data_IF_503541711370
#
_entry.id   IF_503541711370
#
_cell.length_a   1.000
_cell.length_b   1.000
_cell.length_c   1.000
_cell.angle_alpha   90.00
_cell.angle_beta   90.00
_cell.angle_gamma   90.00
#
_symmetry.space_group_name_H-M   'P 1'
#
loop_
_entity.id
_entity.type
_entity.pdbx_description
1 polymer ?
#
# COMPACT_ATOMS: atom_id res chain seq x y z
N UNK A 1 1.66 -20.45 28.50
CA UNK A 1 1.26 -19.91 27.21
C UNK A 1 1.50 -18.71 26.84
N UNK A 2 2.15 -18.94 25.80
CA UNK A 2 3.26 -18.00 25.44
C UNK A 2 1.58 -16.60 24.54
N UNK A 3 0.96 -15.55 25.28
CA UNK A 3 0.76 -14.47 24.95
C UNK A 3 1.23 -14.14 23.54
N UNK A 4 0.71 -14.50 22.13
CA UNK A 4 1.46 -13.81 20.82
C UNK A 4 0.69 -12.29 21.20
N UNK A 5 1.71 -11.97 21.71
CA UNK A 5 1.74 -10.32 21.17
C UNK A 5 1.30 -9.90 20.16
N UNK A 6 0.05 -9.23 20.10
CA UNK A 6 -0.50 -9.10 18.66
C UNK A 6 -0.09 -7.69 18.54
N UNK A 7 0.59 -7.70 16.89
CA UNK A 7 0.93 -6.69 16.75
C UNK A 7 0.03 -5.56 16.20
N UNK A 8 0.42 -4.17 16.88
CA UNK A 8 0.01 -3.24 16.72
C UNK A 8 -0.78 -2.70 15.80
N UNK A 9 -0.33 -3.12 14.55
CA UNK A 9 -0.50 -2.42 13.35
C UNK A 9 -1.91 -3.30 12.88
N UNK A 10 -2.35 -4.13 13.47
CA UNK A 10 -3.51 -4.68 13.23
C UNK A 10 -4.91 -4.27 13.69
N UNK A 11 -4.57 -2.80 14.33
CA UNK A 11 -5.93 -2.90 14.52
C UNK A 11 -6.35 -1.45 13.53
N UNK A 12 -5.14 -0.88 12.35
CA UNK A 12 -5.47 0.04 11.44
C UNK A 12 -4.87 -0.35 10.32
N UNK A 13 -4.16 -1.60 10.06
CA UNK A 13 -4.12 -2.46 9.04
C UNK A 13 -4.28 -3.89 9.22
N UNK A 14 -5.00 -4.49 7.70
CA UNK A 14 -4.87 -5.47 8.03
C UNK A 14 -4.85 -6.49 6.33
N UNK A 15 -4.20 -7.47 5.76
CA UNK A 15 -4.22 -7.82 4.58
C UNK A 15 -4.46 -9.64 4.28
N UNK A 16 -4.69 -9.10 2.86
CA UNK A 16 -5.63 -10.94 2.35
C UNK A 16 -4.94 -10.89 1.27
N UNK A 17 -5.16 -12.02 0.46
CA UNK A 17 -5.41 -12.58 -0.84
C UNK A 17 -7.07 -12.59 -1.28
N UNK A 18 -7.36 -11.66 -2.58
CA UNK A 18 -8.49 -11.63 -2.96
C UNK A 18 -9.18 -13.09 -3.80
N UNK A 19 -10.23 -12.69 -3.96
CA UNK A 19 -11.30 -13.83 -4.44
C UNK A 19 -11.15 -13.27 -5.84
N UNK A 20 -11.60 -14.12 -6.78
CA UNK A 20 -11.80 -14.16 -8.22
C UNK A 20 -12.93 -12.92 -8.98
N UNK A 21 -13.96 -12.26 -8.06
CA UNK A 21 -15.06 -12.30 -8.28
C UNK A 21 -15.30 -10.81 -8.98
N UNK A 22 -15.90 -10.36 -9.86
CA UNK A 22 -16.07 -8.81 -10.66
C UNK A 22 -17.55 -8.04 -9.86
N UNK A 23 -17.65 -8.19 -8.69
CA UNK A 23 -18.18 -7.45 -7.61
C UNK A 23 -17.65 -6.18 -7.55
N UNK A 24 -18.73 -5.23 -6.65
CA UNK A 24 -18.16 -3.93 -6.35
C UNK A 24 -16.83 -4.19 -5.37
N UNK A 25 -16.26 -3.41 -5.71
CA UNK A 25 -14.37 -3.45 -6.00
C UNK A 25 -14.02 -2.87 -4.88
N UNK A 26 -15.01 -2.28 -3.67
CA UNK A 26 -15.39 -1.51 -2.75
C UNK A 26 -15.26 -2.65 -1.36
N UNK A 27 -16.05 -4.00 -2.23
CA UNK A 27 -16.43 -5.23 -1.03
C UNK A 27 -14.95 -5.83 -1.09
N UNK A 28 -14.77 -6.25 0.82
CA UNK A 28 -13.84 -7.17 0.95
C UNK A 28 -12.57 -8.17 0.13
N UNK A 29 -13.75 -8.55 -0.74
CA UNK A 29 -13.13 -9.84 -1.71
C UNK A 29 -12.22 -10.88 -0.59
N UNK A 30 -12.77 -11.27 -0.11
CA UNK A 30 -11.75 -12.37 1.01
C UNK A 30 -12.36 -13.70 0.27
N UNK A 31 -11.18 -14.86 -0.52
CA UNK A 31 -11.26 -16.20 -0.29
C UNK A 31 -11.85 -16.62 0.45
N UNK A 32 -12.54 -17.64 0.21
CA UNK A 32 -13.26 -18.76 1.01
C UNK A 32 -12.57 -20.27 0.96
N UNK A 33 -11.51 -20.47 1.94
CA UNK A 33 -11.50 -19.58 2.91
C UNK A 33 -10.66 -18.41 3.34
N UNK A 34 -10.72 -17.61 4.31
CA UNK A 34 -10.11 -16.41 4.47
C UNK A 34 -8.41 -16.61 4.25
N UNK A 35 -7.44 -16.20 3.53
CA UNK A 35 -6.23 -15.93 3.42
C UNK A 35 -5.39 -14.62 3.52
N UNK A 36 -5.34 -14.63 5.04
CA UNK A 36 -4.49 -13.53 5.75
C UNK A 36 -3.22 -13.89 5.24
N UNK A 37 -2.58 -12.32 4.90
CA UNK A 37 -1.42 -11.76 4.59
C UNK A 37 -0.56 -10.83 6.08
N UNK A 38 0.74 -11.39 6.31
CA UNK A 38 1.30 -11.35 7.34
C UNK A 38 1.99 -9.55 7.32
N UNK A 39 2.39 -9.08 8.22
CA UNK A 39 3.69 -7.58 7.21
C UNK A 39 4.70 -7.90 7.40
N UNK A 40 5.28 -9.08 7.53
CA UNK A 40 6.50 -9.87 7.02
C UNK A 40 6.19 -9.91 5.36
N UNK A 41 5.05 -10.67 5.32
CA UNK A 41 5.12 -11.19 3.85
C UNK A 41 5.17 -10.22 3.05
N UNK A 42 4.05 -8.77 3.52
CA UNK A 42 4.28 -7.29 2.90
C UNK A 42 5.38 -6.49 2.93
N UNK A 43 6.65 -7.16 3.71
CA UNK A 43 7.80 -6.31 3.71
C UNK A 43 8.56 -7.35 2.83
N UNK A 44 8.50 -8.25 2.37
CA UNK A 44 8.64 -9.09 1.36
C UNK A 44 9.00 -8.48 0.09
N UNK A 45 7.79 -7.69 0.01
CA UNK A 45 7.30 -7.07 -1.03
C UNK A 45 7.57 -5.61 -1.17
N UNK A 46 8.44 -5.16 -0.40
CA UNK A 46 8.68 -4.00 0.10
C UNK A 46 7.90 -3.40 0.33
N UNK A 47 7.10 -3.90 0.90
CA UNK A 47 5.43 -2.60 1.31
C UNK A 47 5.73 -2.77 2.89
N UNK A 48 6.25 -1.23 3.15
CA UNK A 48 6.12 -1.04 4.68
C UNK A 48 4.82 -0.61 5.43
N UNK A 49 4.65 -0.84 6.58
CA UNK A 49 3.32 -0.45 7.66
C UNK A 49 3.89 0.34 8.82
N UNK A 50 3.48 0.76 9.33
CA UNK A 50 2.98 1.76 10.84
C UNK A 50 1.67 2.23 11.34
N UNK A 51 1.85 1.73 12.27
CA UNK A 51 0.51 2.86 13.69
C UNK A 51 0.97 4.24 14.09
N UNK A 52 0.42 5.12 13.96
CA UNK A 52 0.81 6.22 14.08
C UNK A 52 -0.38 7.13 14.62
N UNK A 53 -0.32 7.84 15.55
CA UNK A 53 -1.73 8.88 16.16
C UNK A 53 -1.83 9.53 15.36
N UNK A 54 -2.96 9.49 14.33
CA UNK A 54 -3.87 10.25 13.80
C UNK A 54 -4.49 11.46 14.12
N UNK A 55 -4.56 11.63 15.45
CA UNK A 55 -4.82 12.94 16.35
C UNK A 55 -3.81 13.94 16.53
N UNK A 56 -2.62 13.38 16.78
CA UNK A 56 -1.61 14.00 17.09
C UNK A 56 -0.42 14.21 15.72
N UNK A 57 -0.56 13.65 14.69
CA UNK A 57 0.44 13.44 13.71
C UNK A 57 1.21 14.67 13.80
N UNK A 58 0.62 15.66 13.84
CA UNK A 58 1.94 17.09 13.50
C UNK A 58 2.96 17.34 14.84
N UNK A 59 2.91 16.37 15.75
CA UNK A 59 3.44 16.00 16.89
C UNK A 59 4.37 14.68 17.13
N UNK A 60 3.64 13.88 16.22
CA UNK A 60 4.03 12.72 16.54
C UNK A 60 5.66 12.12 16.44
N UNK A 61 6.40 11.38 17.29
CA UNK A 61 7.98 11.25 16.88
C UNK A 61 7.89 10.44 16.11
N UNK A 62 7.15 9.40 16.18
CA UNK A 62 7.40 8.11 15.21
C UNK A 62 7.46 8.71 13.41
N UNK A 63 6.30 9.22 13.22
CA UNK A 63 5.88 10.23 12.19
C UNK A 63 7.06 10.85 11.73
N UNK A 64 7.64 11.71 12.53
CA UNK A 64 8.92 12.78 12.46
C UNK A 64 10.17 11.99 11.79
N UNK A 65 10.32 10.81 13.01
CA UNK A 65 11.62 9.82 12.31
C UNK A 65 11.37 9.48 11.53
N UNK A 66 10.10 8.83 10.49
CA UNK A 66 10.35 8.17 9.55
C UNK A 66 10.72 9.37 8.60
N UNK A 67 10.32 10.27 8.35
CA UNK A 67 10.19 11.46 7.69
C UNK A 67 11.49 11.51 7.49
N UNK A 68 12.49 12.13 8.48
CA UNK A 68 13.95 12.24 8.31
C UNK A 68 14.55 10.93 7.86
N UNK A 69 14.19 9.89 8.47
CA UNK A 69 15.08 8.36 8.11
C UNK A 69 14.89 8.42 6.45
N UNK A 70 14.02 8.94 5.82
CA UNK A 70 13.31 8.21 4.09
C UNK A 70 13.55 9.82 3.58
N UNK A 71 13.85 10.56 4.40
CA UNK A 71 14.12 12.32 3.29
C UNK A 71 12.84 12.94 2.98
N UNK A 72 11.67 12.60 3.67
CA UNK A 72 10.17 13.13 2.99
C UNK A 72 9.82 14.49 3.38
N UNK A 73 10.32 15.28 2.05
CA UNK A 73 10.30 16.96 2.43
C UNK A 73 9.51 17.54 1.96
N UNK A 74 8.54 16.64 1.59
CA UNK A 74 7.16 17.62 0.99
C UNK A 74 5.93 16.60 1.42
N UNK A 75 5.13 17.43 1.59
CA UNK A 75 3.54 16.78 2.13
C UNK A 75 2.61 17.04 2.21
N UNK A 76 1.42 16.75 1.34
CA UNK A 76 0.10 17.81 1.45
C UNK A 76 -0.88 16.56 2.20
N UNK A 77 -2.79 16.93 1.61
CA UNK A 77 -3.55 16.26 2.45
C UNK A 77 -4.34 16.07 1.28
N UNK A 78 -4.65 15.25 1.00
CA UNK A 78 -5.79 14.75 0.10
C UNK A 78 -6.65 13.86 0.84
N UNK A 79 -8.11 14.33 0.51
CA UNK A 79 -9.76 14.27 1.27
C UNK A 79 -10.46 13.42 -0.36
N UNK A 80 -10.49 12.08 -0.40
CA UNK A 80 -11.39 11.25 -1.36
C UNK A 80 -12.71 10.70 -0.89
N UNK A 81 -13.64 11.87 -0.99
CA UNK A 81 -15.25 11.18 -1.14
C UNK A 81 -15.74 12.29 -2.45
N UNK A 82 -16.77 11.93 -2.82
CA UNK A 82 -17.71 12.86 -3.95
C UNK A 82 -17.88 13.74 -3.48
N UNK A 83 -18.09 14.77 -3.00
CA UNK A 83 -18.23 15.94 -2.48
C UNK A 83 -16.86 17.35 -2.39
N UNK A 84 -15.56 16.33 -2.12
CA UNK A 84 -14.31 17.15 -1.60
C UNK A 84 -13.22 17.19 -3.16
N UNK A 85 -13.37 16.00 -3.53
CA UNK A 85 -12.39 15.75 -4.58
C UNK A 85 -12.41 16.03 -6.03
N UNK A 86 -11.86 16.95 -6.08
CA UNK A 86 -11.88 17.53 -7.69
C UNK A 86 -11.81 16.52 -8.69
N UNK A 87 -12.74 16.31 -9.82
CA UNK A 87 -12.78 15.80 -10.69
C UNK A 87 -13.53 13.82 -10.36
N UNK A 88 -13.76 14.08 -9.33
CA UNK A 88 -13.90 12.38 -8.37
C UNK A 88 -13.98 11.10 -9.33
N UNK A 89 -14.95 11.18 -10.08
CA UNK A 89 -15.23 10.14 -11.26
C UNK A 89 -14.04 9.44 -11.82
N UNK A 90 -13.61 10.35 -12.33
CA UNK A 90 -12.14 10.38 -12.97
C UNK A 90 -11.12 10.08 -12.05
N UNK A 91 -11.07 10.42 -11.09
CA UNK A 91 -9.73 10.23 -10.49
C UNK A 91 -9.89 8.90 -9.42
N UNK A 92 -10.81 8.32 -8.94
CA UNK A 92 -10.92 7.12 -8.55
C UNK A 92 -10.80 5.99 -9.48
N UNK A 93 -11.30 6.02 -10.85
CA UNK A 93 -11.27 5.18 -12.06
C UNK A 93 -9.61 4.99 -12.45
N UNK A 94 -8.96 6.48 -12.22
CA UNK A 94 -7.40 6.15 -12.48
C UNK A 94 -6.97 5.77 -11.22
N UNK A 95 -6.89 5.77 -9.91
CA UNK A 95 -6.70 5.08 -9.01
C UNK A 95 -6.84 3.95 -8.96
N UNK A 96 -7.79 3.18 -9.39
CA UNK A 96 -8.25 1.81 -8.77
C UNK A 96 -7.74 1.13 -10.59
N UNK A 97 -7.24 1.68 -11.97
CA UNK A 97 -6.48 1.05 -12.77
C UNK A 97 -4.64 0.73 -12.53
N UNK A 98 -4.72 -0.20 -12.30
CA UNK A 98 -3.61 -1.11 -12.16
C UNK A 98 -2.15 0.04 -12.54
N UNK A 99 -1.70 0.02 -11.99
CA UNK A 99 -0.40 0.84 -12.19
C UNK A 99 0.97 1.33 -11.37
N UNK A 100 1.72 1.48 -11.60
CA UNK A 100 3.04 1.96 -10.66
C UNK A 100 3.62 3.24 -10.66
N UNK A 101 4.18 3.87 -10.25
CA UNK A 101 5.30 4.98 -9.92
C UNK A 101 6.90 4.54 -9.57
N UNK A 102 7.42 5.94 -10.43
CA UNK A 102 8.64 5.62 -10.73
C UNK A 102 9.46 5.73 -8.99
N UNK A 103 8.68 6.78 -7.97
CA UNK A 103 8.93 6.73 -7.03
C UNK A 103 8.14 6.15 -5.57
N UNK A 104 8.34 6.20 -4.86
CA UNK A 104 7.50 5.60 -3.41
C UNK A 104 6.24 6.28 -3.21
N UNK A 105 4.98 5.68 -3.32
CA UNK A 105 3.99 5.60 -3.20
C UNK A 105 3.62 5.94 -1.07
N UNK A 106 3.54 7.15 -0.74
CA UNK A 106 3.32 6.87 0.79
C UNK A 106 2.19 7.52 1.14
N UNK A 107 1.36 7.05 1.71
CA UNK A 107 0.16 7.23 2.23
C UNK A 107 -0.22 7.18 4.03
N UNK A 108 -0.72 8.24 4.64
CA UNK A 108 -0.31 7.88 6.15
C UNK A 108 -2.17 8.37 6.26
N UNK A 109 -3.10 7.55 6.64
CA UNK A 109 -5.07 7.66 7.08
C UNK A 109 -5.45 8.36 7.75
N UNK A 110 -5.19 10.49 8.10
CA UNK A 110 -5.91 10.35 9.03
C UNK A 110 -7.15 10.41 9.48
N UNK A 111 -7.83 9.89 8.91
CA UNK A 111 -9.23 9.30 8.86
C UNK A 111 -10.11 8.54 7.59
N UNK A 112 -11.17 8.18 7.98
CA UNK A 112 -11.66 6.88 7.28
C UNK A 112 -11.65 5.88 7.08
N UNK A 113 -10.75 5.45 5.93
CA UNK A 113 -9.92 4.19 5.16
C UNK A 113 -10.64 3.56 3.95
N UNK A 114 -9.57 2.52 3.25
CA UNK A 114 -9.15 1.93 2.00
C UNK A 114 -8.62 0.76 1.38
N UNK A 115 -8.56 0.27 0.38
CA UNK A 115 -8.11 -0.62 -0.10
C UNK A 115 -6.80 -0.26 -0.86
N UNK A 116 -5.89 -1.11 -0.93
CA UNK A 116 -4.42 -0.46 -1.66
C UNK A 116 -4.11 -2.30 -1.63
N UNK A 117 -4.32 -2.35 -3.11
CA UNK A 117 -3.86 -3.85 -3.95
C UNK A 117 -2.31 -3.80 -4.39
N UNK A 118 -2.00 -4.59 -4.22
CA UNK A 118 -0.86 -5.30 -4.45
C UNK A 118 -0.64 -6.14 -5.31
N UNK A 119 0.31 -6.61 -6.27
CA UNK A 119 0.48 -7.93 -6.53
C UNK A 119 2.15 -8.32 -5.90
N UNK A 120 1.84 -9.25 -5.25
CA UNK A 120 2.50 -10.62 -4.99
C UNK A 120 3.30 -11.13 -6.34
N UNK A 121 4.40 -11.94 -5.62
CA UNK A 121 5.30 -12.58 -6.61
C UNK A 121 5.15 -13.04 -7.98
N UNK A 122 3.51 -13.77 -7.73
CA UNK A 122 3.10 -14.96 -8.83
C UNK A 122 1.85 -14.18 -9.25
N UNK A 123 2.01 -12.63 -9.12
CA UNK A 123 1.23 -11.74 -9.63
C UNK A 123 -0.22 -11.83 -9.38
N UNK A 124 -0.50 -12.34 -8.14
CA UNK A 124 -1.65 -12.36 -7.72
C UNK A 124 -1.94 -11.01 -6.34
N UNK A 125 -3.40 -10.87 -6.54
CA UNK A 125 -3.88 -9.47 -5.58
C UNK A 125 -3.39 -10.07 -4.20
N UNK A 126 -3.05 -9.16 -3.38
CA UNK A 126 -2.96 -8.84 -2.14
C UNK A 126 -4.08 -7.46 -1.88
N UNK A 127 -4.87 -7.19 -0.83
CA UNK A 127 -5.66 -6.37 -0.43
C UNK A 127 -4.93 -5.51 0.70
N UNK A 128 -4.81 -4.51 0.96
CA UNK A 128 -3.94 -4.27 1.50
C UNK A 128 -5.30 -3.45 2.54
N UNK A 129 -5.78 -3.46 3.60
CA UNK A 129 -7.40 -2.35 4.31
C UNK A 129 -6.57 -1.51 5.28
N UNK A 130 -6.40 -0.32 4.80
CA UNK A 130 -5.42 0.82 5.38
C UNK A 130 -6.92 1.74 5.97
N UNK A 131 -6.85 2.09 7.39
CA UNK A 131 -8.14 2.90 8.60
C UNK A 131 -7.03 3.81 9.40
N UNK A 132 -7.97 4.88 9.75
CA UNK A 132 -7.14 5.57 10.63
C UNK A 132 -6.26 5.39 11.21
N UNK A 133 -5.18 6.44 11.32
CA UNK A 133 -3.53 5.47 12.20
C UNK A 133 -2.89 4.63 11.06
N UNK A 134 -3.46 4.25 10.34
CA UNK A 134 -2.53 3.31 9.36
C UNK A 134 -1.75 4.17 8.40
N UNK A 135 -0.40 3.83 8.14
CA UNK A 135 0.47 4.35 7.03
C UNK A 135 0.88 3.26 6.78
N UNK A 136 1.04 3.75 4.80
CA UNK A 136 1.54 2.63 4.33
C UNK A 136 2.25 3.31 3.21
N UNK A 137 3.91 2.26 2.67
CA UNK A 137 4.45 2.64 2.07
C UNK A 137 4.71 1.93 0.92
N UNK A 138 4.07 2.32 -0.28
CA UNK A 138 4.36 0.87 -1.45
C UNK A 138 6.10 1.47 -2.50
N UNK A 139 6.64 0.68 -2.43
CA UNK A 139 7.82 1.10 -3.08
C UNK A 139 7.72 1.29 -4.22
N UNK A 140 8.59 1.87 -5.32
CA UNK A 140 8.74 2.33 -6.58
C UNK A 140 9.04 1.33 -7.55
N UNK A 141 8.16 0.80 -8.72
CA UNK A 141 7.85 -0.14 -9.59
C UNK A 141 7.25 -1.41 -8.87
N UNK A 142 6.35 -0.88 -7.71
CA UNK A 142 4.87 -2.29 -7.84
C UNK A 142 3.87 -1.61 -8.50
N UNK A 143 3.59 -2.89 -9.29
CA UNK A 143 2.29 -2.57 -8.92
C UNK A 143 0.91 -2.95 -8.31
N UNK A 144 0.41 -1.94 -8.56
CA UNK A 144 -0.42 -1.84 -7.16
C UNK A 144 -1.95 -0.76 -7.98
N UNK A 145 -3.23 -0.62 -7.13
CA UNK A 145 -3.87 0.02 -7.16
C UNK A 145 -4.85 0.32 -6.04
N UNK A 146 -5.64 1.51 -6.21
CA UNK A 146 -6.82 2.22 -4.89
C UNK A 146 -7.89 2.14 -4.89
N UNK A 147 -8.77 1.75 -4.13
CA UNK A 147 -10.06 1.97 -3.91
C UNK A 147 -10.74 1.97 -2.50
N UNK A 148 -11.26 2.96 -2.22
CA UNK A 148 -12.27 3.37 -1.52
C UNK A 148 -12.53 2.00 -0.75
N UNK A 149 -13.38 2.14 0.51
CA UNK A 149 -14.00 0.86 0.29
C UNK A 149 -15.58 1.29 0.89
N UNK A 150 -16.68 0.50 1.41
CA UNK A 150 -17.67 1.08 1.51
C UNK A 150 -18.21 2.37 2.27
N UNK A 151 -16.99 2.67 3.39
CA UNK A 151 -17.63 3.60 3.69
C UNK A 151 -17.76 5.36 3.48
N UNK A 152 -16.82 5.02 1.67
CA UNK A 152 -16.47 5.94 0.64
C UNK A 152 -15.71 7.11 0.82
N UNK A 153 -14.98 6.99 1.74
CA UNK A 153 -14.51 8.37 2.33
C UNK A 153 -12.51 7.73 2.92
N UNK A 154 -12.03 8.47 2.94
CA UNK A 154 -10.69 8.56 3.51
C UNK A 154 -10.34 10.18 3.22
N UNK A 155 -9.65 10.48 4.54
CA UNK A 155 -8.56 11.60 4.15
C UNK A 155 -7.01 11.41 4.40
N UNK A 156 -5.83 11.34 3.37
CA UNK A 156 -4.66 10.79 3.63
C UNK A 156 -3.54 11.71 3.61
N UNK A 157 -2.70 11.86 4.28
CA UNK A 157 -1.12 12.57 3.99
C UNK A 157 -0.88 11.80 3.59
N UNK A 158 -0.13 13.17 1.68
CA UNK A 158 0.83 11.99 0.98
C UNK A 158 2.13 12.47 1.53
N UNK A 159 2.98 11.61 1.02
CA UNK A 159 4.44 12.55 1.21
C UNK A 159 5.53 11.70 0.61
N UNK A 160 6.44 12.92 0.18
CA UNK A 160 7.37 12.67 -1.13
C UNK A 160 8.69 13.27 -0.59
N UNK A 161 10.00 12.53 -1.30
CA UNK A 161 10.88 12.94 -1.49
C UNK A 161 11.43 13.72 -2.44
N UNK A 162 11.30 15.66 -2.23
CA UNK A 162 11.80 16.46 -3.03
C UNK A 162 9.72 16.88 -3.60
N UNK A 163 10.21 17.85 -5.12
CA UNK A 163 8.77 18.17 -5.31
C UNK A 163 7.75 16.61 -6.03
N UNK A 164 6.70 16.72 -5.60
CA UNK A 164 5.92 15.62 -5.95
C UNK A 164 5.59 15.10 -7.28
N UNK A 165 5.78 13.96 -7.50
CA UNK A 165 5.72 13.41 -9.18
C UNK A 165 4.66 12.51 -8.97
N UNK A 166 3.07 12.91 -9.45
CA UNK A 166 2.17 11.70 -9.34
C UNK A 166 1.83 10.88 -10.44
N UNK A 167 2.57 11.17 -11.27
CA UNK A 167 2.30 9.89 -12.59
C UNK A 167 2.00 8.99 -12.45
N UNK A 168 0.73 8.33 -12.75
CA UNK A 168 1.13 7.05 -12.90
C UNK A 168 0.98 5.98 -14.28
N UNK A 169 1.71 5.32 -14.04
CA UNK A 169 2.02 4.09 -15.20
C UNK A 169 1.35 3.16 -15.09
N UNK A 170 0.39 3.03 -16.24
CA UNK A 170 -1.09 1.88 -16.07
C UNK A 170 -0.31 0.63 -17.01
N UNK A 171 -0.48 -0.28 -15.79
CA UNK A 171 0.32 -1.75 -16.48
C UNK A 171 -0.39 -1.63 -18.22
N UNK A 172 0.75 -2.57 -19.08
CA UNK A 172 1.97 -2.51 -18.87
C UNK A 172 3.26 -1.44 -19.27
N UNK A 173 3.84 -1.75 -17.98
CA UNK A 173 5.22 -0.52 -17.98
C UNK A 173 6.08 -0.81 -17.04
N UNK A 174 6.55 -2.54 -18.11
CA UNK A 174 7.73 -3.28 -17.26
C UNK A 174 9.10 -2.88 -17.77
N UNK A 175 9.22 -1.46 -19.30
CA UNK A 175 10.67 -1.43 -19.34
C UNK A 175 11.01 -0.50 -18.30
N UNK A 176 10.26 0.13 -17.36
CA UNK A 176 10.72 1.69 -16.69
C UNK A 176 12.02 1.27 -15.33
N UNK A 177 13.06 1.92 -15.44
CA UNK A 177 13.92 0.97 -14.83
C UNK A 177 13.82 1.20 -13.21
N UNK A 178 12.70 2.02 -12.58
CA UNK A 178 11.67 1.77 -11.44
C UNK A 178 11.19 -0.10 -11.01
N UNK A 179 10.67 -0.44 -12.39
CA UNK A 179 9.78 -1.45 -12.05
C UNK A 179 11.20 -2.81 -12.19
N UNK A 180 12.05 -2.35 -13.13
CA UNK A 180 13.63 -3.04 -13.34
C UNK A 180 13.82 -3.34 -11.55
N UNK A 181 14.60 -2.37 -11.31
CA UNK A 181 14.92 -2.16 -9.77
C UNK A 181 14.18 -3.71 -8.59
N UNK A 182 12.73 -2.69 -8.77
CA UNK A 182 11.62 -3.96 -7.95
C UNK A 182 11.74 -4.99 -8.29
N UNK A 183 11.93 -5.64 -9.40
CA UNK A 183 11.84 -6.90 -9.72
C UNK A 183 13.50 -7.66 -9.35
N UNK A 184 14.43 -6.73 -9.51
CA UNK A 184 15.64 -7.50 -8.75
C UNK A 184 15.74 -7.58 -7.40
N UNK A 185 14.81 -6.10 -6.47
CA UNK A 185 15.44 -6.60 -5.19
C UNK A 185 14.52 -7.21 -4.92
N UNK A 186 13.11 -7.69 -4.84
CA UNK A 186 12.26 -7.76 -4.39
C UNK A 186 11.29 -9.02 -4.85
N UNK A 187 11.82 -9.67 -6.03
CA UNK A 187 11.68 -10.85 -6.88
C UNK A 187 12.21 -11.65 -7.00
N UNK A 188 13.14 -11.31 -7.81
CA UNK A 188 14.62 -12.38 -8.17
C UNK A 188 15.57 -12.62 -6.60
N UNK A 189 15.84 -11.65 -6.21
CA UNK A 189 16.62 -12.49 -4.99
C UNK A 189 16.27 -12.98 -3.89
N UNK A 190 15.16 -13.63 -4.34
CA UNK A 190 14.25 -14.53 -3.25
C UNK A 190 14.53 -16.15 -3.95
N UNK A 191 14.27 -15.73 -5.58
CA UNK A 191 13.97 -17.09 -6.12
C UNK A 191 15.53 -18.00 -5.94
N UNK A 192 16.23 -17.10 -6.28
CA UNK A 192 17.37 -18.04 -6.14
C UNK A 192 18.25 -18.48 -4.68
N UNK A 193 17.50 -18.08 -3.21
CA UNK A 193 17.44 -18.48 -2.25
C UNK A 193 16.16 -20.14 -1.96
N UNK A 194 15.12 -19.69 -2.35
CA UNK A 194 14.69 -20.77 -2.83
C UNK A 194 14.51 -21.95 -3.63
N UNK A 195 15.66 -21.95 -4.66
CA UNK A 195 16.35 -22.97 -4.98
C UNK A 195 17.49 -23.45 -4.66
N UNK A 196 18.26 -22.53 -3.73
CA UNK A 196 19.39 -23.88 -2.86
C UNK A 196 18.92 -24.73 -2.07
N UNK A 197 17.41 -24.45 -1.04
CA UNK A 197 17.14 -25.05 -0.33
C UNK A 197 15.85 -26.31 -1.05
N UNK A 198 15.97 -26.34 -1.96
CA UNK A 198 15.38 -27.31 -2.65
C UNK A 198 16.08 -28.07 -3.25
N UNK A 199 17.13 -28.00 -3.15
CA UNK A 199 18.42 -28.88 -4.50
C UNK A 199 19.38 -29.68 -2.72
N UNK A 200 18.88 -29.53 -1.52
CA UNK A 200 19.65 -29.65 -0.31
C UNK A 200 19.02 -31.04 0.05
#
# INVERSE_FOLDING_TARGET
MVSSVKDPREEVLQAWYMDDSDEDQRLPHHKEPKEFVSFDQLAELGVLSWKLDADNYETDPELKKIREERGYTYMDVCEVCPEKLPNYEQKIKSFFEEHLHTDEEIRFCAAGSGYFDVRDRNDAWIRVWVKKGGMIILPAGIYHRFTLDESNYIKALRFFVGEPVWTPHNRPNDHLPARQQYLKDFVENDVANHAVNAAA
#
